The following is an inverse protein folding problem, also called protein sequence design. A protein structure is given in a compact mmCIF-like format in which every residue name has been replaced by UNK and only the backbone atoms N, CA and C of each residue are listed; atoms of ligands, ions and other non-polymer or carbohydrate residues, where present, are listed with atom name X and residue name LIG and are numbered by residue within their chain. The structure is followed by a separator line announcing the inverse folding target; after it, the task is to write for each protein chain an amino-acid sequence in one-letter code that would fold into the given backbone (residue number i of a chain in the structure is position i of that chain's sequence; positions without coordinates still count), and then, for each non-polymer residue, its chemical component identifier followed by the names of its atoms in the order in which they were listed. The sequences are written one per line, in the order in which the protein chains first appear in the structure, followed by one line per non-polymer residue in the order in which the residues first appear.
data_IF_257581053311
#
_entry.id   IF_257581053311
#
_cell.length_a   1.000
_cell.length_b   1.000
_cell.length_c   1.000
_cell.angle_alpha   90.00
_cell.angle_beta   90.00
_cell.angle_gamma   90.00
#
_symmetry.space_group_name_H-M   'P 1'
#
loop_
_entity.id
_entity.type
_entity.pdbx_description
1 polymer ?
#
# COMPACT_ATOMS: atom_id res chain seq x y z
N UNK A 1 -7.24 -4.55 15.99
CA UNK A 1 -7.82 -4.32 15.00
C UNK A 1 -6.61 -5.15 13.59
N UNK A 2 -6.90 -5.00 12.76
CA UNK A 2 -5.94 -6.01 11.45
C UNK A 2 -6.07 -4.71 10.35
N UNK A 3 -4.79 -3.69 9.81
CA UNK A 3 -5.00 -3.15 8.72
C UNK A 3 -3.81 -3.92 7.96
N UNK A 4 -4.19 -4.31 6.67
CA UNK A 4 -3.63 -4.95 5.41
C UNK A 4 -3.54 -3.99 4.22
N UNK A 5 -2.35 -4.11 3.28
CA UNK A 5 -2.04 -3.63 1.88
C UNK A 5 -2.16 -4.77 1.49
N UNK A 6 -2.71 -4.35 0.15
CA UNK A 6 -2.96 -5.72 -1.04
C UNK A 6 -2.69 -5.02 -2.81
N UNK A 7 -1.52 -4.81 -3.03
CA UNK A 7 -1.83 -4.84 -4.62
C UNK A 7 -2.24 -5.90 -5.54
N UNK A 8 -3.36 -6.05 -5.70
CA UNK A 8 -4.02 -7.24 -6.64
C UNK A 8 -3.80 -7.21 -7.93
N UNK A 9 -2.68 -6.13 -8.15
CA UNK A 9 -2.71 -6.47 -9.91
C UNK A 9 -3.98 -6.64 -11.10
N UNK A 10 -5.31 -5.65 -10.78
CA UNK A 10 -6.19 -6.13 -11.43
C UNK A 10 -7.61 -7.00 -10.24
N UNK A 11 -7.98 -6.19 -9.98
CA UNK A 11 -9.25 -6.87 -9.18
C UNK A 11 -10.06 -7.87 -9.68
N UNK A 12 -10.77 -7.94 -10.50
CA UNK A 12 -11.43 -8.88 -11.33
C UNK A 12 -11.10 -9.95 -11.51
N UNK A 13 -9.47 -9.80 -12.04
CA UNK A 13 -8.63 -10.85 -12.89
C UNK A 13 -8.27 -11.95 -11.71
N UNK A 14 -8.26 -10.77 -9.94
CA UNK A 14 -7.82 -11.81 -9.09
C UNK A 14 -8.91 -12.28 -7.67
N UNK A 15 -10.01 -11.90 -8.25
CA UNK A 15 -11.15 -11.73 -7.07
C UNK A 15 -11.31 -12.71 -6.58
N UNK A 16 -10.67 -14.28 -7.00
CA UNK A 16 -10.96 -15.70 -6.14
C UNK A 16 -9.78 -15.58 -5.04
N UNK A 17 -8.71 -15.50 -6.18
CA UNK A 17 -7.26 -15.29 -4.59
C UNK A 17 -7.96 -14.58 -3.64
N UNK A 18 -8.38 -13.00 -4.16
CA UNK A 18 -8.64 -12.20 -2.55
C UNK A 18 -10.09 -12.66 -1.94
N UNK A 19 -10.80 -13.26 -2.05
CA UNK A 19 -11.97 -13.78 -1.78
C UNK A 19 -11.59 -15.27 -0.90
N UNK A 20 -10.42 -15.58 -1.35
CA UNK A 20 -9.99 -16.81 -0.31
C UNK A 20 -9.18 -15.96 0.89
N UNK A 21 -8.34 -15.14 0.49
CA UNK A 21 -7.45 -14.71 1.38
C UNK A 21 -8.35 -14.23 2.40
N UNK A 22 -9.23 -13.58 1.93
CA UNK A 22 -10.11 -12.40 2.88
C UNK A 22 -10.63 -13.86 4.03
N UNK A 23 -11.13 -14.60 3.13
CA UNK A 23 -11.86 -15.58 4.21
C UNK A 23 -10.70 -16.54 5.06
N UNK A 24 -9.91 -16.62 4.37
CA UNK A 24 -8.67 -17.00 5.65
C UNK A 24 -8.30 -16.79 6.71
N UNK A 25 -8.03 -14.71 6.55
CA UNK A 25 -7.28 -13.85 7.22
C UNK A 25 -8.18 -12.86 7.99
N UNK A 26 -9.17 -12.68 7.58
CA UNK A 26 -10.17 -12.01 8.03
C UNK A 26 -10.14 -10.55 8.65
N UNK A 27 -9.13 -9.76 7.87
CA UNK A 27 -8.21 -8.53 8.05
C UNK A 27 -9.67 -7.98 8.12
N UNK A 28 -9.30 -6.69 9.28
CA UNK A 28 -10.41 -5.50 9.82
C UNK A 28 -10.71 -4.68 8.57
N UNK A 29 -9.58 -4.35 8.32
CA UNK A 29 -9.70 -3.12 7.13
C UNK A 29 -7.97 -3.71 6.07
N UNK A 30 -8.68 -3.31 4.64
CA UNK A 30 -7.72 -3.69 3.48
C UNK A 30 -8.07 -2.59 2.64
N UNK A 31 -6.69 -2.22 2.40
CA UNK A 31 -6.35 -1.42 1.33
C UNK A 31 -5.79 -2.00 -0.01
N UNK A 32 -6.75 -1.70 -1.00
CA UNK A 32 -6.05 -2.45 -2.12
C UNK A 32 -5.71 -1.14 -3.15
N UNK A 33 -4.60 -1.74 -4.36
CA UNK A 33 -4.17 -1.31 -5.20
C UNK A 33 -3.98 -1.95 -6.29
N UNK A 34 -3.96 -0.73 -7.49
CA UNK A 34 -3.99 -1.73 -8.97
C UNK A 34 -5.07 -2.50 -9.35
N UNK A 35 -6.77 -2.07 -9.00
CA UNK A 35 -7.80 -2.75 -9.09
C UNK A 35 -8.07 -2.41 -10.64
N UNK A 36 -7.31 -1.70 -11.72
CA UNK A 36 -7.26 -1.92 -13.05
C UNK A 36 -8.96 -1.91 -13.58
N UNK A 37 -9.90 -1.51 -12.94
CA UNK A 37 -11.52 -1.42 -13.40
C UNK A 37 -11.64 0.18 -13.24
N UNK A 38 -12.66 -0.27 -13.67
CA UNK A 38 -13.06 1.54 -14.27
C UNK A 38 -14.27 1.41 -12.54
N UNK A 39 -14.59 2.85 -12.23
CA UNK A 39 -15.81 2.65 -11.39
C UNK A 39 -17.43 1.71 -11.00
N UNK A 40 -17.89 1.67 -12.06
CA UNK A 40 -18.78 1.11 -12.21
C UNK A 40 -18.60 -1.05 -12.19
N UNK A 41 -17.01 -1.34 -12.35
CA UNK A 41 -16.52 -2.70 -12.42
C UNK A 41 -16.56 -3.29 -11.59
N UNK A 42 -16.30 -2.38 -10.33
CA UNK A 42 -15.29 -2.71 -9.35
C UNK A 42 -16.63 -4.04 -8.40
N UNK A 43 -15.93 -5.04 -7.96
CA UNK A 43 -16.66 -6.33 -7.76
C UNK A 43 -17.24 -6.15 -6.28
N UNK A 44 -18.27 -4.84 -5.78
CA UNK A 44 -18.33 -4.57 -5.03
C UNK A 44 -20.06 -5.82 -4.16
N UNK A 45 -20.73 -6.30 -5.04
CA UNK A 45 -21.50 -7.21 -4.68
C UNK A 45 -20.66 -8.60 -3.73
N UNK A 46 -19.74 -8.88 -4.80
CA UNK A 46 -18.63 -10.13 -4.10
C UNK A 46 -17.92 -9.81 -2.72
N UNK A 47 -17.85 -8.65 -2.59
CA UNK A 47 -16.82 -8.09 -1.29
C UNK A 47 -18.18 -8.15 -0.53
N UNK A 48 -19.35 -7.34 -0.66
CA UNK A 48 -20.28 -7.92 0.31
C UNK A 48 -20.57 -8.86 0.59
N UNK A 49 -20.69 -10.16 -0.20
CA UNK A 49 -21.19 -10.88 0.41
C UNK A 49 -20.18 -11.75 0.92
N UNK A 50 -18.55 -11.65 1.18
CA UNK A 50 -17.52 -12.29 2.24
C UNK A 50 -17.64 -10.88 3.43
N UNK A 51 -18.45 -10.17 3.58
CA UNK A 51 -18.45 -9.49 4.88
C UNK A 51 -17.98 -8.03 4.53
N UNK A 52 -17.76 -7.76 3.75
CA UNK A 52 -16.62 -6.07 3.57
C UNK A 52 -17.68 -5.27 2.78
N UNK A 53 -17.48 -4.33 3.68
CA UNK A 53 -18.50 -2.70 3.17
C UNK A 53 -16.92 -2.35 2.27
N UNK A 54 -16.93 -1.61 1.22
CA UNK A 54 -16.31 -0.57 0.16
C UNK A 54 -16.05 0.55 -0.07
N UNK A 55 -15.26 1.83 -0.44
CA UNK A 55 -15.37 2.53 -0.82
C UNK A 55 -13.79 2.54 -2.06
N UNK A 56 -14.41 3.04 -3.00
CA UNK A 56 -13.29 2.74 -4.46
C UNK A 56 -12.84 3.94 -5.09
N UNK A 57 -12.11 4.15 -5.52
CA UNK A 57 -11.17 5.38 -6.69
C UNK A 57 -11.16 4.28 -8.05
N UNK A 58 -11.98 4.14 -8.65
CA UNK A 58 -11.38 3.03 -9.94
C UNK A 58 -11.25 3.86 -11.11
N UNK A 59 -10.23 2.99 -11.81
CA UNK A 59 -9.63 3.89 -13.34
C UNK A 59 -9.59 2.51 -14.05
N UNK A 60 -10.24 2.94 -15.31
CA UNK A 60 -9.76 1.52 -16.71
C UNK A 60 -8.13 1.49 -16.69
N UNK A 61 -7.94 0.42 -16.71
CA UNK A 61 -5.90 0.31 -16.54
C UNK A 61 -5.45 0.66 -15.79
N UNK A 62 -4.42 0.19 -15.25
CA UNK A 62 -3.13 0.59 -14.51
C UNK A 62 -3.61 0.81 -13.21
N UNK A 63 -4.23 1.80 -12.46
CA UNK A 63 -4.81 2.52 -11.74
C UNK A 63 -5.72 1.64 -10.60
N UNK A 64 -5.93 2.59 -9.49
CA UNK A 64 -6.98 2.38 -8.40
C UNK A 64 -7.08 1.88 -7.53
N UNK A 65 -7.81 2.39 -6.54
CA UNK A 65 -7.70 2.00 -5.14
C UNK A 65 -8.79 1.88 -4.29
N UNK A 66 -8.58 1.39 -3.36
CA UNK A 66 -9.69 0.96 -2.32
C UNK A 66 -9.53 0.52 -1.05
N UNK A 67 -10.71 0.84 -0.26
CA UNK A 67 -10.82 0.80 1.76
C UNK A 67 -11.50 -0.03 1.71
N UNK A 68 -11.45 -1.09 1.83
CA UNK A 68 -12.15 -2.54 2.68
C UNK A 68 -12.33 -2.51 4.05
N UNK A 69 -13.70 -2.41 4.60
CA UNK A 69 -14.28 -2.72 5.70
C UNK A 69 -14.93 -4.19 6.63
N UNK A 70 -14.39 -4.62 7.11
CA UNK A 70 -15.51 -5.87 7.60
C UNK A 70 -15.87 -5.50 9.12
N UNK A 71 -17.59 -5.01 8.85
CA UNK A 71 -18.44 -4.97 10.14
C UNK A 71 -18.06 -3.87 11.09
N UNK A 72 -18.08 -2.75 10.72
CA UNK A 72 -17.43 -0.92 10.65
C UNK A 72 -17.65 -0.57 9.35
N UNK A 73 -18.04 0.83 9.49
CA UNK A 73 -18.45 1.98 8.72
C UNK A 73 -17.24 2.65 8.27
N UNK A 74 -17.37 2.75 6.77
CA UNK A 74 -16.17 3.77 6.46
C UNK A 74 -16.75 4.93 6.14
N UNK A 75 -16.30 6.23 6.60
CA UNK A 75 -16.44 7.02 6.42
C UNK A 75 -15.72 8.36 5.38
N UNK A 76 -15.52 8.02 4.09
CA UNK A 76 -14.64 8.94 2.95
C UNK A 76 -14.69 10.31 3.60
N UNK A 77 -13.11 10.35 3.60
CA UNK A 77 -13.02 11.58 4.21
C UNK A 77 -11.78 12.43 2.63
N UNK A 78 -11.70 11.44 2.12
CA UNK A 78 -10.69 12.17 0.61
C UNK A 78 -10.94 11.00 -0.33
N UNK A 79 -10.73 11.81 -1.67
CA UNK A 79 -10.93 10.87 -3.17
C UNK A 79 -9.81 11.75 -4.06
N UNK A 80 -8.31 11.28 -3.77
CA UNK A 80 -7.55 12.25 -4.88
C UNK A 80 -6.42 12.75 -3.96
N UNK A 81 -5.08 12.53 -3.79
CA UNK A 81 -4.29 13.03 -3.66
C UNK A 81 -4.28 14.59 -3.99
N UNK A 82 -3.98 15.52 -2.68
CA UNK A 82 -4.33 17.09 -2.82
C UNK A 82 -2.86 17.98 -3.29
N UNK A 83 -3.10 18.63 -3.90
CA UNK A 83 -1.78 19.79 -4.31
C UNK A 83 -2.28 19.84 -5.98
N UNK A 84 -2.41 18.87 -6.67
CA UNK A 84 -3.06 19.35 -8.21
C UNK A 84 -4.29 18.49 -8.31
N UNK A 85 -5.32 19.26 -8.64
CA UNK A 85 -6.66 18.68 -9.26
C UNK A 85 -6.95 17.94 -10.83
N UNK A 86 -5.51 18.39 -11.17
CA UNK A 86 -5.35 17.86 -12.85
C UNK A 86 -4.92 16.57 -12.75
N UNK A 87 -4.49 15.88 -11.83
CA UNK A 87 -3.52 14.34 -11.69
C UNK A 87 -4.75 14.16 -11.64
N UNK A 88 -5.42 13.22 -13.20
CA UNK A 88 -6.45 12.38 -13.02
C UNK A 88 -6.00 10.60 -12.75
N UNK A 89 -4.87 10.07 -12.44
CA UNK A 89 -4.72 8.49 -11.60
C UNK A 89 -4.89 8.83 -11.02
N UNK A 90 -6.07 7.72 -10.69
CA UNK A 90 -6.57 6.79 -9.10
C UNK A 90 -5.91 6.14 -8.22
N UNK A 91 -4.85 7.22 -7.47
CA UNK A 91 -4.06 6.45 -6.90
C UNK A 91 -3.83 6.76 -5.48
N UNK A 92 -5.42 7.33 -5.08
CA UNK A 92 -4.99 7.91 -3.53
C UNK A 92 -6.59 7.89 -2.76
N UNK A 93 -7.10 6.92 -1.84
CA UNK A 93 -8.31 7.39 -1.42
C UNK A 93 -8.33 7.74 0.72
N UNK A 94 -8.91 8.03 1.18
CA UNK A 94 -8.80 8.41 2.58
C UNK A 94 -10.32 7.97 3.41
N UNK A 95 -9.86 7.17 4.11
CA UNK A 95 -10.81 7.48 5.27
C UNK A 95 -11.16 7.52 6.36
N UNK A 96 -12.07 7.70 7.41
CA UNK A 96 -12.24 7.37 8.97
C UNK A 96 -13.04 5.82 8.88
N UNK A 97 -11.89 4.85 10.01
CA UNK A 97 -12.33 3.55 10.19
C UNK A 97 -12.13 3.37 11.31
N UNK A 98 -13.10 2.91 12.65
CA UNK A 98 -12.80 2.40 14.01
C UNK A 98 -12.05 3.64 14.38
N UNK A 99 -12.09 5.24 13.79
CA UNK A 99 -11.45 6.50 15.10
C UNK A 99 -10.14 5.74 14.31
N UNK A 100 -9.78 5.24 13.30
CA UNK A 100 -8.14 5.55 12.51
C UNK A 100 -8.47 6.15 11.01
N UNK A 101 -7.97 6.87 10.72
CA UNK A 101 -7.66 7.46 9.18
C UNK A 101 -6.76 6.87 9.04
N UNK A 102 -7.26 6.81 7.45
CA UNK A 102 -7.07 5.54 6.69
C UNK A 102 -6.03 6.25 5.08
N UNK A 103 -5.22 6.63 5.22
CA UNK A 103 -4.70 6.85 3.63
C UNK A 103 -4.01 6.00 2.99
N UNK A 104 -4.98 4.98 1.75
CA UNK A 104 -4.71 4.48 1.17
C UNK A 104 -3.86 4.72 -0.28
N UNK A 105 -3.00 4.23 -0.52
CA UNK A 105 -2.34 4.94 -1.73
C UNK A 105 -1.26 4.08 -2.89
N UNK A 106 -1.49 4.39 -3.87
CA UNK A 106 -0.81 3.69 -5.44
C UNK A 106 0.08 4.62 -5.60
N UNK A 107 1.34 4.80 -4.90
CA UNK A 107 2.52 5.98 -5.73
C UNK A 107 3.24 5.25 -7.36
N UNK A 108 3.25 6.47 -8.18
CA UNK A 108 3.45 6.10 -9.30
C UNK A 108 4.99 4.79 -9.57
N UNK A 109 4.84 4.37 -10.23
CA UNK A 109 6.20 3.30 -10.85
C UNK A 109 7.60 4.05 -10.96
N UNK A 110 7.12 5.04 -11.85
CA UNK A 110 8.35 6.26 -12.13
C UNK A 110 9.36 5.54 -13.79
N UNK A 111 9.33 4.26 -13.88
CA UNK A 111 10.18 3.72 -15.19
C UNK A 111 9.47 4.21 -16.37
N UNK A 112 10.32 4.46 -17.40
CA UNK A 112 11.86 4.04 -17.32
C UNK A 112 12.24 5.32 -16.73
N UNK A 113 13.39 5.10 -15.90
CA UNK A 113 14.22 6.44 -15.31
C UNK A 113 15.37 6.18 -16.11
N UNK A 114 15.76 7.55 -16.40
CA UNK A 114 15.53 9.00 -15.52
C UNK A 114 14.63 9.47 -17.17
N UNK A 115 13.38 10.09 -16.71
CA UNK A 115 12.30 10.90 -17.62
C UNK A 115 11.12 11.19 -16.81
N UNK A 116 10.21 11.37 -17.78
CA UNK A 116 9.48 12.37 -17.27
C UNK A 116 8.23 11.70 -15.86
N UNK A 117 8.27 10.24 -16.25
CA UNK A 117 7.48 9.27 -15.09
C UNK A 117 8.17 9.46 -13.89
N UNK A 118 9.67 9.28 -14.00
CA UNK A 118 10.35 9.71 -12.32
C UNK A 118 9.81 11.25 -11.95
N UNK A 119 9.91 11.93 -12.80
CA UNK A 119 9.92 13.54 -12.19
C UNK A 119 8.22 13.49 -12.10
N UNK A 120 7.21 12.91 -12.67
CA UNK A 120 5.80 12.89 -12.13
C UNK A 120 6.09 12.29 -10.56
N UNK A 121 7.03 10.91 -10.61
CA UNK A 121 6.43 10.37 -9.03
C UNK A 121 7.36 10.73 -8.24
N UNK A 122 7.86 11.72 -8.56
CA UNK A 122 8.63 12.91 -7.55
C UNK A 122 7.71 14.00 -7.16
N UNK A 123 7.30 14.31 -8.03
CA UNK A 123 6.07 15.59 -7.75
C UNK A 123 4.84 15.03 -7.10
N UNK A 124 4.79 13.53 -7.32
CA UNK A 124 3.84 12.87 -6.40
C UNK A 124 3.74 12.71 -5.24
N UNK A 125 5.32 12.26 -4.74
CA UNK A 125 6.19 12.34 -3.56
C UNK A 125 5.93 13.61 -2.62
N UNK A 126 6.14 14.56 -3.23
CA UNK A 126 6.35 16.23 -2.75
C UNK A 126 4.85 16.39 -2.21
N UNK A 127 4.08 16.48 -2.86
CA UNK A 127 2.57 16.39 -2.82
C UNK A 127 2.19 15.60 -1.32
N UNK A 128 2.52 14.27 -1.67
CA UNK A 128 2.01 13.12 -0.36
C UNK A 128 3.01 14.02 0.93
N UNK A 129 4.34 14.13 0.53
CA UNK A 129 4.93 14.87 2.11
C UNK A 129 3.78 15.92 2.61
N UNK A 130 3.55 17.29 1.72
CA UNK A 130 2.99 18.19 1.81
C UNK A 130 1.44 17.90 2.95
N UNK A 131 0.25 16.42 2.28
CA UNK A 131 -0.23 16.10 2.76
C UNK A 131 -0.15 15.19 4.35
N UNK A 132 1.10 14.51 4.21
CA UNK A 132 1.10 13.82 5.35
C UNK A 132 1.65 14.96 7.01
N UNK A 133 2.77 16.10 6.26
CA UNK A 133 2.58 16.79 7.21
C UNK A 133 1.55 17.01 7.79
N UNK A 134 0.24 17.68 6.93
CA UNK A 134 -1.00 17.88 7.15
C UNK A 134 -2.03 16.82 8.55
N UNK A 135 -1.86 15.64 7.90
CA UNK A 135 -2.53 14.34 8.71
C UNK A 135 -1.58 14.55 9.93
N UNK A 136 -0.54 14.63 10.15
CA UNK A 136 0.21 14.64 11.63
C UNK A 136 -0.20 15.93 12.64
N UNK A 137 -1.31 16.59 11.97
CA UNK A 137 -1.31 17.77 13.03
C UNK A 137 -2.62 17.35 13.52
N UNK A 138 -3.32 16.29 12.86
CA UNK A 138 -4.58 15.48 13.66
C UNK A 138 -4.26 14.78 14.82
N UNK A 139 -4.94 15.36 15.67
CA UNK A 139 -4.69 14.38 17.31
C UNK A 139 -5.60 13.24 16.87
N UNK A 140 -5.37 12.53 15.96
CA UNK A 140 -5.60 11.23 15.78
C UNK A 140 -5.00 10.10 15.14
N UNK A 141 -5.14 9.17 15.64
CA UNK A 141 -3.85 7.83 14.85
C UNK A 141 -4.43 7.91 13.30
N UNK A 142 -3.33 8.04 12.99
CA UNK A 142 -2.82 7.74 11.05
C UNK A 142 -1.74 7.10 10.48
N UNK A 143 -2.34 6.44 9.88
CA UNK A 143 -1.78 5.61 8.66
C UNK A 143 -1.87 5.83 7.77
N UNK A 144 -0.94 5.81 6.99
CA UNK A 144 -0.59 6.14 4.90
C UNK A 144 -0.03 4.72 4.63
N UNK A 145 -0.77 3.86 4.05
CA UNK A 145 -0.47 2.80 3.33
C UNK A 145 -0.94 2.55 2.14
N UNK A 146 0.30 1.27 1.62
CA UNK A 146 -0.19 0.79 0.31
C UNK A 146 1.15 0.22 0.09
N UNK A 147 0.90 0.60 -1.55
CA UNK A 147 2.05 0.07 -2.46
C UNK A 147 2.65 1.96 -2.75
N UNK A 148 3.90 1.93 -2.32
CA UNK A 148 4.90 2.74 -2.76
C UNK A 148 5.64 2.71 -3.66
N UNK A 149 5.80 1.70 -3.91
CA UNK A 149 7.02 1.73 -5.20
C UNK A 149 8.22 2.22 -5.26
N UNK A 150 8.95 1.82 -3.89
CA UNK A 150 10.16 2.53 -3.36
C UNK A 150 10.56 1.07 -2.90
N UNK A 151 11.89 1.24 -2.64
CA UNK A 151 12.96 0.24 -1.72
C UNK A 151 14.22 1.40 -0.82
N UNK A 152 13.18 1.09 0.25
CA UNK A 152 14.13 2.38 1.29
C UNK A 152 15.42 1.94 1.43
N UNK A 153 15.90 0.44 1.54
CA UNK A 153 17.45 0.12 1.95
C UNK A 153 17.79 -0.91 1.40
N UNK A 154 19.02 -1.55 1.43
CA UNK A 154 19.21 -2.39 0.69
C UNK A 154 18.86 -4.10 1.03
N UNK A 155 18.56 -4.03 2.60
CA UNK A 155 17.64 -4.60 2.79
C UNK A 155 15.96 -5.25 2.52
N UNK A 156 15.67 -3.92 1.53
CA UNK A 156 14.60 -4.08 0.90
C UNK A 156 14.62 -4.66 -0.41
N UNK A 157 15.24 -4.76 -1.11
CA UNK A 157 16.06 -5.44 -2.71
C UNK A 157 16.61 -6.80 -2.46
N UNK A 158 16.43 -7.85 -3.42
CA UNK A 158 17.65 -8.72 -3.64
C UNK A 158 18.56 -8.06 -4.57
N UNK A 159 19.79 -8.43 -4.34
CA UNK A 159 20.79 -8.31 -5.29
C UNK A 159 20.72 -6.16 -5.55
N UNK A 160 20.74 -5.49 -4.75
CA UNK A 160 20.74 -4.01 -4.52
C UNK A 160 21.44 -3.06 -5.81
N UNK A 161 22.54 -4.05 -6.39
CA UNK A 161 23.64 -3.18 -7.57
C UNK A 161 23.00 -3.39 -8.78
N UNK A 162 21.89 -4.31 -9.01
CA UNK A 162 21.01 -4.27 -10.18
C UNK A 162 19.83 -3.35 -10.24
N UNK A 163 19.58 -2.50 -9.34
CA UNK A 163 18.58 -1.83 -9.25
C UNK A 163 19.30 -0.45 -9.03
N UNK A 164 20.14 -0.32 -8.95
CA UNK A 164 20.77 1.22 -8.90
C UNK A 164 20.05 2.58 -10.35
N UNK A 165 19.88 2.06 -11.06
CA UNK A 165 19.27 2.93 -11.80
C UNK A 165 17.70 2.90 -12.39
N UNK A 166 17.26 2.05 -11.59
CA UNK A 166 15.75 1.63 -11.26
C UNK A 166 14.76 2.51 -10.68
N UNK A 167 13.92 3.24 -11.03
CA UNK A 167 12.89 4.05 -10.24
C UNK A 167 12.48 3.91 -8.92
N UNK A 168 12.69 2.26 -8.49
CA UNK A 168 12.20 2.04 -6.80
C UNK A 168 13.05 2.03 -6.23
N UNK A 169 14.20 1.94 -6.50
CA UNK A 169 15.83 2.07 -5.79
C UNK A 169 16.62 3.55 -6.35
N UNK A 170 16.31 4.22 -6.97
CA UNK A 170 17.47 5.60 -7.29
C UNK A 170 17.41 6.37 -6.08
N UNK A 171 18.66 6.84 -5.67
CA UNK A 171 18.83 8.01 -4.66
C UNK A 171 17.87 8.97 -4.24
N UNK A 172 17.39 9.55 -5.36
CA UNK A 172 16.28 10.35 -5.58
C UNK A 172 14.59 10.23 -4.84
N UNK A 173 14.39 8.98 -4.54
CA UNK A 173 13.76 7.85 -4.80
C UNK A 173 13.19 7.61 -3.12
N UNK A 174 14.79 7.37 -3.14
CA UNK A 174 14.75 6.65 -1.52
C UNK A 174 14.83 8.20 -0.32
N UNK A 175 15.56 8.94 -0.87
CA UNK A 175 15.21 10.35 -0.25
C UNK A 175 14.34 11.01 -0.43
N UNK A 176 13.62 10.70 -0.89
CA UNK A 176 12.17 11.23 -0.84
C UNK A 176 11.35 10.89 -0.17
N UNK A 177 11.53 9.17 0.01
CA UNK A 177 10.90 8.37 1.46
C UNK A 177 11.50 8.57 2.68
N UNK A 178 12.73 8.73 2.89
CA UNK A 178 13.21 8.81 4.35
C UNK A 178 13.37 10.48 4.58
N UNK A 179 13.02 11.48 3.99
CA UNK A 179 11.89 12.51 4.36
C UNK A 179 10.48 12.91 4.52
N UNK A 180 9.46 12.01 3.65
CA UNK A 180 8.63 11.71 4.47
C UNK A 180 8.53 11.42 5.43
N UNK A 181 9.15 9.92 5.84
CA UNK A 181 9.25 9.59 7.36
C UNK A 181 9.57 10.62 8.04
N UNK A 182 10.92 11.08 8.12
CA UNK A 182 11.52 12.06 9.46
C UNK A 182 10.91 13.18 9.43
N UNK A 183 9.42 13.42 9.12
CA UNK A 183 8.83 14.23 9.60
C UNK A 183 7.96 13.86 10.32
N UNK A 184 7.97 12.27 10.80
CA UNK A 184 7.62 11.98 12.57
C UNK A 184 6.69 10.35 12.16
N UNK A 185 6.65 10.30 10.77
CA UNK A 185 6.19 8.85 10.49
C UNK A 185 7.10 7.70 11.32
N UNK A 186 6.72 6.39 11.31
CA UNK A 186 7.06 5.45 11.57
C UNK A 186 6.62 4.33 10.55
N UNK A 187 7.78 3.83 10.05
CA UNK A 187 7.66 2.54 9.10
C UNK A 187 6.97 1.22 9.81
N UNK A 188 6.35 1.07 10.09
CA UNK A 188 6.02 -0.19 11.04
C UNK A 188 6.61 -1.44 10.44
N UNK A 189 6.69 -2.06 9.54
CA UNK A 189 7.82 -3.38 8.97
C UNK A 189 9.24 -3.32 9.96
N UNK A 190 9.85 -2.48 9.52
CA UNK A 190 11.54 -2.12 9.50
C UNK A 190 10.82 -1.87 11.09
N UNK A 191 10.59 -1.37 12.16
CA UNK A 191 10.18 -0.87 13.49
C UNK A 191 10.35 -2.50 14.22
N UNK A 192 9.37 -3.40 13.36
CA UNK A 192 9.22 -4.23 14.18
C UNK A 192 10.55 -5.76 13.59
N UNK A 193 10.98 -5.43 12.28
CA UNK A 193 12.07 -6.24 12.40
C UNK A 193 13.76 -5.18 11.16
N UNK A 194 14.40 -4.72 12.33
CA UNK A 194 14.99 -3.22 11.91
C UNK A 194 15.96 -4.44 11.09
N UNK A 195 16.55 -5.47 11.40
CA UNK A 195 17.64 -6.19 10.74
C UNK A 195 17.57 -7.88 9.52
N UNK A 196 15.80 -7.29 9.54
CA UNK A 196 15.57 -8.57 8.88
C UNK A 196 15.20 -8.04 7.38
N UNK A 197 15.11 -9.15 6.51
CA UNK A 197 14.82 -9.09 5.23
C UNK A 197 13.42 -9.42 4.96
N UNK A 198 12.37 -8.77 4.69
CA UNK A 198 11.28 -8.41 4.34
C UNK A 198 10.47 -8.02 2.53
N UNK A 199 10.37 -9.30 2.20
CA UNK A 199 9.91 -9.02 1.07
C UNK A 199 8.66 -8.92 0.29
N UNK A 200 7.76 -8.19 -0.09
CA UNK A 200 6.07 -7.76 -0.30
C UNK A 200 5.81 -8.00 -1.82
N UNK A 201 6.85 -8.33 -2.32
CA UNK A 201 6.95 -8.34 -4.00
C UNK A 201 7.72 -9.24 -4.46
N UNK A 202 7.14 -9.97 -5.79
CA UNK A 202 7.92 -11.28 -6.26
C UNK A 202 7.87 -11.53 -7.69
N UNK A 203 8.63 -10.50 -8.65
CA UNK A 203 8.10 -10.94 -10.00
C UNK A 203 7.78 -11.97 -10.23
N UNK A 204 7.01 -11.98 -11.75
CA UNK A 204 6.33 -13.45 -12.28
C UNK A 204 7.80 -14.22 -13.30
N UNK A 205 8.31 -13.35 -13.09
CA UNK A 205 9.50 -14.11 -14.48
C UNK A 205 10.21 -14.89 -13.68
N UNK A 206 11.34 -15.56 -13.86
CA UNK A 206 12.58 -16.22 -13.64
C UNK A 206 12.72 -17.12 -12.22
N UNK A 207 11.16 -17.28 -11.85
CA UNK A 207 11.38 -18.19 -10.57
C UNK A 207 11.35 -17.15 -9.47
N UNK A 208 10.80 -16.00 -9.29
CA UNK A 208 11.48 -15.04 -8.29
C UNK A 208 11.29 -15.57 -6.88
N UNK A 209 10.01 -15.74 -6.83
CA UNK A 209 9.24 -16.21 -5.44
C UNK A 209 10.03 -17.34 -5.42
N UNK A 210 10.55 -19.06 -5.84
CA UNK A 210 11.30 -19.60 -5.30
C UNK A 210 12.26 -19.35 -5.12
N UNK A 211 12.91 -18.65 -5.41
CA UNK A 211 14.90 -17.79 -4.90
C UNK A 211 14.70 -17.14 -4.33
N UNK A 212 13.74 -16.70 -3.70
CA UNK A 212 13.17 -15.52 -2.74
C UNK A 212 13.90 -14.48 -3.46
N UNK A 213 13.98 -13.67 -4.79
CA UNK A 213 14.65 -12.83 -5.30
C UNK A 213 12.96 -11.38 -5.14
N UNK A 214 13.11 -11.14 -4.22
CA UNK A 214 11.92 -10.17 -3.73
C UNK A 214 12.49 -8.51 -3.24
N UNK A 215 11.33 -7.86 -3.23
CA UNK A 215 11.32 -6.32 -3.36
C UNK A 215 10.55 -6.25 -1.54
N UNK A 216 10.88 -4.95 -0.99
CA UNK A 216 9.98 -4.28 -0.10
C UNK A 216 9.23 -3.19 -0.73
N UNK A 217 8.26 -2.98 -1.50
CA UNK A 217 7.29 -1.69 -1.89
C UNK A 217 6.24 -1.60 -1.21
N UNK A 218 5.77 -2.53 -0.53
CA UNK A 218 4.14 -2.21 0.07
C UNK A 218 4.47 -1.54 1.76
N UNK A 219 4.52 -0.33 1.66
CA UNK A 219 4.75 -0.22 3.71
C UNK A 219 3.60 0.48 4.61
N UNK A 220 4.12 0.54 5.60
CA UNK A 220 2.46 1.39 6.46
C UNK A 220 3.51 2.33 7.42
N UNK A 221 3.07 3.72 7.21
CA UNK A 221 3.72 4.73 7.77
C UNK A 221 2.31 5.11 8.75
N UNK A 222 3.12 4.80 10.46
CA UNK A 222 2.13 5.60 11.29
C UNK A 222 2.95 6.54 11.80
N UNK A 223 1.58 7.65 12.42
CA UNK A 223 1.57 8.28 13.27
C UNK A 223 2.27 8.11 14.93
N UNK A 224 2.38 8.73 15.59
CA UNK A 224 3.28 8.45 16.70
C UNK A 224 2.05 8.21 17.58
N UNK A 225 0.84 8.61 17.76
CA UNK A 225 -0.52 7.72 18.16
C UNK A 225 -0.82 6.56 18.21
N UNK A 226 -0.31 5.99 16.63
CA UNK A 226 -0.92 4.75 15.84
C UNK A 226 0.23 3.40 16.23
N UNK A 227 1.64 4.42 16.42
CA UNK A 227 2.34 3.30 16.75
C UNK A 227 2.53 2.69 18.22
N UNK A 228 2.23 3.60 18.78
CA UNK A 228 2.06 3.01 20.42
C UNK A 228 0.82 1.66 20.85
N UNK A 229 0.14 1.32 19.41
CA UNK A 229 -0.39 0.64 19.53
C UNK A 229 -0.22 -0.43 18.44
N UNK A 230 1.10 -0.09 18.30
CA UNK A 230 1.39 -1.33 17.33
C UNK A 230 2.01 -2.91 17.94
N UNK A 231 1.43 -3.59 17.32
CA UNK A 231 1.45 -4.97 18.16
C UNK A 231 2.34 -6.09 17.27
N UNK A 232 2.21 -6.22 16.09
CA UNK A 232 2.53 -7.39 15.05
C UNK A 232 2.48 -6.63 13.74
N UNK A 233 3.09 -7.55 13.28
CA UNK A 233 3.64 -7.21 11.42
C UNK A 233 3.51 -8.74 10.50
N UNK A 234 2.83 -8.78 9.32
CA UNK A 234 3.61 -9.49 8.78
C UNK A 234 3.19 -9.34 7.35
N UNK A 235 3.97 -10.22 6.30
CA UNK A 235 3.69 -10.79 5.02
C UNK A 235 2.89 -12.17 4.88
N UNK A 236 2.02 -12.35 4.47
CA UNK A 236 1.32 -13.47 3.98
C UNK A 236 1.70 -13.82 2.44
N UNK A 237 2.79 -13.98 3.03
CA UNK A 237 3.91 -14.84 1.40
C UNK A 237 2.94 -15.71 1.03
N UNK A 238 2.90 -16.80 1.29
CA UNK A 238 2.33 -17.99 0.75
C UNK A 238 0.95 -17.90 -0.05
N UNK A 239 0.14 -17.02 -0.18
CA UNK A 239 -0.77 -16.04 -1.23
C UNK A 239 0.16 -15.95 -2.56
N UNK A 240 1.54 -15.47 -2.68
CA UNK A 240 2.03 -15.18 -3.42
C UNK A 240 2.33 -17.05 -4.76
N UNK A 241 2.46 -17.94 -3.90
CA UNK A 241 2.36 -19.39 -4.33
C UNK A 241 1.19 -20.00 -5.01
N UNK A 242 0.13 -18.88 -4.24
CA UNK A 242 -1.37 -19.34 -5.39
C UNK A 242 -1.45 -19.11 -6.61
N UNK A 243 -2.30 -20.20 -6.96
CA UNK A 243 -2.54 -20.24 -9.16
C UNK A 243 -2.98 -18.77 -9.26
N UNK A 244 -2.78 -18.31 -10.34
CA UNK A 244 -3.52 -17.10 -10.50
C UNK A 244 -3.51 -15.49 -9.80
N UNK A 245 -2.42 -15.38 -8.74
CA UNK A 245 -2.11 -14.63 -7.93
C UNK A 245 -1.25 -12.79 -8.19
N UNK A 246 -1.16 -12.14 -7.65
CA UNK A 246 -0.50 -10.98 -7.94
C UNK A 246 0.75 -11.43 -7.61
N UNK A 247 1.38 -10.27 -8.50
CA UNK A 247 2.75 -10.46 -8.00
C UNK A 247 3.43 -9.58 -6.72
N UNK A 248 2.29 -9.16 -5.95
CA UNK A 248 2.60 -8.45 -4.51
C UNK A 248 2.24 -10.15 -3.60
N UNK A 249 2.39 -9.64 -2.37
CA UNK A 249 1.61 -10.51 -1.18
C UNK A 249 0.94 -9.57 -0.41
N UNK A 250 -0.17 -10.13 0.25
CA UNK A 250 -0.93 -9.13 1.39
C UNK A 250 0.29 -9.22 2.64
N UNK A 251 0.31 -7.56 2.95
CA UNK A 251 0.83 -7.76 4.36
C UNK A 251 -0.63 -6.72 5.03
N UNK A 252 0.36 -6.97 6.36
CA UNK A 252 -0.42 -6.94 7.62
C UNK A 252 0.10 -5.99 8.79
N UNK A 253 -0.47 -4.97 9.34
CA UNK A 253 0.00 -4.86 10.77
C UNK A 253 -1.54 -4.77 11.61
N UNK A 254 -0.97 -5.44 13.17
CA UNK A 254 -1.92 -5.57 14.00
C UNK A 254 -1.85 -4.53 15.13
N UNK A 255 -2.70 -4.00 15.34
CA UNK A 255 -2.77 -3.15 16.24
C UNK A 255 -3.93 -2.40 18.07
N UNK A 256 -3.76 -2.91 18.65
CA UNK A 256 -4.61 -2.75 19.68
C UNK A 256 -5.84 -1.94 19.50
N UNK A 257 -7.20 -2.13 19.45
CA UNK A 257 -8.12 -1.91 19.82
C UNK A 257 -8.25 -0.36 20.83
N UNK A 258 -9.08 0.51 20.33
CA UNK A 258 -8.99 1.39 21.63
C UNK A 258 -10.34 0.79 22.88
N UNK A 259 -9.57 1.02 24.17
CA UNK A 259 -10.11 -0.01 25.49
C UNK A 259 -10.91 1.85 25.87
#
# INVERSE_FOLDING_TARGET
MRIATYNVNGVNGRLPVLLRWLAETQPDVVCLQELKAPQEKFPEQALLDAGYTAIWHGQKSWNGVAILARNCEIKELRRGLPGDDEDAPSRYIEAMVNGVVIGCLYLPNGNPAPGPKLEYKLDWFERLSKHAAQLLTYNLPVVLVGDYNVMPTELDVYKPERWVDDALFRPEVRAAFHNLVAQGWIDAIRKLYPDQVVYTFFDYFRNAYGRNAGLRIDHFLLNDILDKRLKAAAVDRHVRGWEKTSDHCPVWIEIEDNS
#
